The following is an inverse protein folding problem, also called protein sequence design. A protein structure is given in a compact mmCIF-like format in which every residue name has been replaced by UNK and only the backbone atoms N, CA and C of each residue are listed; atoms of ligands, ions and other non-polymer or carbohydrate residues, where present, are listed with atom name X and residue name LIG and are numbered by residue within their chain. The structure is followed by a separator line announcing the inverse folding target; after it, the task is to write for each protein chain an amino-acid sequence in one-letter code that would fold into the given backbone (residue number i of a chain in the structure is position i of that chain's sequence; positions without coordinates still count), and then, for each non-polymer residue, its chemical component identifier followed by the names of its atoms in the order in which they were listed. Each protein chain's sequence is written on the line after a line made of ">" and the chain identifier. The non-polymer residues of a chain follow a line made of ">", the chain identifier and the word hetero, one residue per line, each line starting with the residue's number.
data_IF_720536332704
#
_entry.id   IF_720536332704
#
_cell.length_a   1.000
_cell.length_b   1.000
_cell.length_c   1.000
_cell.angle_alpha   90.00
_cell.angle_beta   90.00
_cell.angle_gamma   90.00
#
_symmetry.space_group_name_H-M   'P 1'
#
loop_
_entity.id
_entity.type
_entity.pdbx_description
1 polymer ?
#
# COMPACT_ATOMS: atom_id res chain seq x y z
N UNK A 1 -15.74 10.23 16.15
CA UNK A 1 -15.91 11.83 16.47
C UNK A 1 -15.79 12.85 15.35
N UNK A 2 -17.00 13.70 15.32
CA UNK A 2 -17.07 14.19 13.83
C UNK A 2 -16.07 15.22 14.38
N UNK A 3 -14.63 15.37 13.70
CA UNK A 3 -13.98 16.72 14.29
C UNK A 3 -14.33 17.54 13.72
N UNK A 4 -14.62 18.75 15.03
CA UNK A 4 -15.38 19.96 14.35
C UNK A 4 -13.77 20.78 13.59
N UNK A 5 -14.44 20.46 12.32
CA UNK A 5 -13.34 21.39 11.47
C UNK A 5 -13.90 22.91 11.27
N UNK A 6 -12.62 23.90 11.30
CA UNK A 6 -13.07 25.45 11.77
C UNK A 6 -13.94 25.64 10.28
N UNK A 7 -15.01 26.71 10.78
CA UNK A 7 -15.86 27.17 10.30
C UNK A 7 -15.41 27.86 9.22
N UNK A 8 -14.17 28.23 8.91
CA UNK A 8 -12.93 28.89 8.02
C UNK A 8 -12.75 28.10 6.93
N UNK A 9 -12.67 28.49 5.76
CA UNK A 9 -12.73 27.43 4.24
C UNK A 9 -11.23 27.36 3.96
N UNK A 10 -10.77 25.89 3.80
CA UNK A 10 -9.10 26.30 3.27
C UNK A 10 -9.21 26.51 1.78
N UNK A 11 -8.09 27.17 1.25
CA UNK A 11 -8.03 27.59 -0.41
C UNK A 11 -7.72 26.29 -1.18
N UNK A 12 -8.29 26.00 -2.41
CA UNK A 12 -8.02 25.23 -3.29
C UNK A 12 -7.52 26.03 -4.69
N UNK A 13 -6.52 26.08 -5.30
CA UNK A 13 -6.13 26.19 -6.44
C UNK A 13 -5.98 25.60 -7.75
N UNK A 14 -7.11 26.50 -8.67
CA UNK A 14 -7.31 25.50 -9.93
C UNK A 14 -6.59 26.56 -11.40
N UNK A 15 -5.78 25.90 -12.14
CA UNK A 15 -5.37 26.54 -13.15
C UNK A 15 -5.70 26.85 -14.33
N UNK A 16 -6.02 27.45 -14.86
CA UNK A 16 -6.72 28.16 -16.23
C UNK A 16 -5.90 29.09 -16.94
N UNK A 17 -5.25 28.16 -18.68
CA UNK A 17 -5.33 29.50 -19.38
C UNK A 17 -6.22 30.71 -19.53
N UNK A 18 -5.59 32.03 -19.87
CA UNK A 18 -6.58 32.80 -19.71
C UNK A 18 -7.48 33.26 -19.10
N UNK A 19 -8.80 33.81 -19.37
CA UNK A 19 -9.78 34.01 -18.44
C UNK A 19 -10.63 32.67 -18.35
N UNK A 20 -10.84 31.17 -18.69
CA UNK A 20 -11.87 30.43 -18.37
C UNK A 20 -11.46 29.25 -18.67
N UNK A 21 -10.35 28.77 -19.32
CA UNK A 21 -9.89 27.20 -19.87
C UNK A 21 -9.48 26.71 -18.85
N UNK A 22 -9.61 25.59 -18.11
CA UNK A 22 -8.94 24.67 -17.23
C UNK A 22 -7.61 24.17 -17.87
N UNK A 23 -6.55 24.49 -17.63
CA UNK A 23 -5.35 23.35 -18.01
C UNK A 23 -5.56 22.00 -17.68
N UNK A 24 -5.85 21.50 -18.94
CA UNK A 24 -5.50 20.51 -19.05
C UNK A 24 -4.58 19.20 -18.08
N UNK A 25 -5.25 18.47 -17.46
CA UNK A 25 -4.12 17.32 -16.79
C UNK A 25 -3.66 17.89 -15.66
N UNK A 26 -3.79 19.30 -15.19
CA UNK A 26 -3.27 19.77 -14.04
C UNK A 26 -4.26 19.34 -12.91
N UNK A 27 -3.54 19.07 -11.81
CA UNK A 27 -3.92 18.75 -10.47
C UNK A 27 -3.81 20.19 -9.62
N UNK A 28 -5.14 19.83 -8.59
CA UNK A 28 -5.32 20.61 -7.95
C UNK A 28 -4.70 21.24 -6.95
N UNK A 29 -3.70 22.18 -6.25
CA UNK A 29 -3.02 22.40 -5.15
C UNK A 29 -3.93 23.02 -4.11
N UNK A 30 -3.68 22.21 -3.22
CA UNK A 30 -3.74 22.72 -1.84
C UNK A 30 -2.13 22.59 -0.80
N UNK A 31 -2.25 23.40 0.27
CA UNK A 31 -1.45 23.45 1.27
C UNK A 31 -1.75 22.86 2.32
N UNK A 32 -3.33 22.43 2.88
CA UNK A 32 -3.43 21.99 3.84
C UNK A 32 -3.90 20.50 3.97
N UNK A 33 -4.26 19.50 4.81
CA UNK A 33 -4.02 18.38 4.46
C UNK A 33 -4.70 18.08 5.74
N UNK A 34 -5.12 16.94 6.29
CA UNK A 34 -5.95 16.17 7.08
C UNK A 34 -4.75 16.21 8.76
N UNK A 35 -4.85 16.40 9.69
CA UNK A 35 -3.59 16.94 10.93
C UNK A 35 -3.20 18.33 11.09
N UNK A 36 -3.31 19.41 9.92
CA UNK A 36 -2.71 20.53 9.91
C UNK A 36 -3.57 21.55 10.57
N UNK A 37 -3.31 22.25 11.26
CA UNK A 37 -4.29 23.58 12.29
C UNK A 37 -5.38 24.34 11.14
N UNK A 38 -4.74 24.28 9.47
CA UNK A 38 -5.65 25.01 9.12
C UNK A 38 -6.96 24.30 8.11
N UNK A 39 -6.57 23.03 8.61
CA UNK A 39 -6.99 21.92 7.22
C UNK A 39 -8.83 22.49 7.61
N UNK A 40 -9.32 22.35 6.79
CA UNK A 40 -10.39 22.51 6.08
C UNK A 40 -11.37 21.44 5.21
N UNK A 41 -12.25 20.59 5.21
CA UNK A 41 -12.55 19.87 4.18
C UNK A 41 -13.78 20.84 3.16
N UNK A 42 -13.74 21.98 3.85
CA UNK A 42 -14.65 23.40 2.93
C UNK A 42 -13.35 23.93 2.02
N UNK A 43 -13.74 23.87 1.12
CA UNK A 43 -12.38 24.29 0.43
C UNK A 43 -13.03 25.98 -0.46
N UNK A 44 -12.56 26.92 -0.52
CA UNK A 44 -12.83 27.95 -1.42
C UNK A 44 -11.77 27.79 -2.54
N UNK A 45 -12.35 28.28 -3.70
CA UNK A 45 -11.75 27.84 -5.35
C UNK A 45 -11.24 28.83 -5.18
N UNK A 46 -9.57 29.26 -5.73
CA UNK A 46 -9.28 29.82 -6.08
C UNK A 46 -8.80 29.88 -7.49
N UNK A 47 -9.15 30.65 -8.31
CA UNK A 47 -8.47 31.07 -9.78
C UNK A 47 -7.09 31.64 -9.96
N UNK A 48 -6.60 30.58 -10.99
CA UNK A 48 -4.84 31.02 -11.15
C UNK A 48 -4.96 30.79 -12.86
N UNK A 49 -4.14 32.10 -12.87
CA UNK A 49 -4.38 32.71 -14.37
C UNK A 49 -2.96 32.05 -14.72
N UNK A 50 -2.26 31.40 -16.17
CA UNK A 50 -0.91 30.94 -16.16
C UNK A 50 -0.89 31.29 -17.51
N UNK A 51 0.15 31.23 -18.32
CA UNK A 51 0.29 32.15 -19.58
C UNK A 51 0.20 30.57 -20.96
N UNK A 52 0.18 30.81 -21.54
CA UNK A 52 -0.42 29.77 -22.92
C UNK A 52 0.88 28.94 -22.61
N UNK A 53 1.77 29.26 -22.41
CA UNK A 53 2.87 28.18 -22.78
C UNK A 53 3.29 27.38 -21.41
N UNK A 54 2.37 27.45 -20.42
CA UNK A 54 2.27 26.93 -19.12
C UNK A 54 1.82 25.19 -19.12
N UNK A 55 2.84 24.28 -19.05
CA UNK A 55 2.87 23.00 -18.86
C UNK A 55 2.09 22.31 -17.23
N UNK A 56 1.24 21.58 -17.52
CA UNK A 56 0.47 20.95 -16.50
C UNK A 56 1.32 20.38 -15.23
N UNK A 57 1.04 21.00 -14.13
CA UNK A 57 2.13 19.96 -13.07
C UNK A 57 3.58 20.37 -12.66
N UNK A 58 3.72 21.61 -13.67
CA UNK A 58 4.89 22.43 -13.02
C UNK A 58 4.88 23.17 -12.05
N UNK A 59 4.05 23.93 -11.34
CA UNK A 59 3.77 24.48 -10.28
C UNK A 59 2.55 23.19 -9.74
N UNK A 60 3.09 23.01 -8.21
CA UNK A 60 2.79 22.19 -7.72
C UNK A 60 2.46 22.16 -6.01
N UNK A 61 2.68 23.60 -5.83
CA UNK A 61 2.12 24.59 -4.46
C UNK A 61 2.13 26.21 -4.68
N UNK A 62 1.35 26.39 -3.38
CA UNK A 62 1.07 27.94 -3.39
C UNK A 62 2.45 28.83 -4.15
N UNK A 63 3.62 28.26 -3.11
CA UNK A 63 4.99 28.79 -3.34
C UNK A 63 5.39 29.31 -4.80
N UNK A 64 5.35 27.62 -5.58
CA UNK A 64 5.49 27.77 -7.09
C UNK A 64 4.48 29.11 -7.66
N UNK A 65 3.29 28.76 -7.43
CA UNK A 65 2.08 29.89 -8.35
C UNK A 65 2.51 31.52 -8.06
N UNK A 66 2.99 31.58 -6.43
CA UNK A 66 3.80 33.00 -5.75
C UNK A 66 5.03 33.39 -6.70
N UNK A 67 5.43 32.55 -6.71
CA UNK A 67 6.65 32.76 -7.09
C UNK A 67 7.15 32.79 -8.65
N UNK A 68 6.37 32.27 -9.13
CA UNK A 68 5.84 32.30 -11.04
C UNK A 68 5.29 33.98 -11.05
N UNK A 69 4.78 34.55 -10.47
CA UNK A 69 3.77 35.50 -10.10
C UNK A 69 2.27 35.06 -10.81
N UNK A 70 2.04 34.29 -11.37
CA UNK A 70 0.64 34.04 -11.31
C UNK A 70 -0.48 34.51 -10.65
N UNK A 71 -1.54 35.44 -11.40
CA UNK A 71 -2.59 35.97 -10.98
C UNK A 71 -3.39 35.04 -9.91
N UNK A 72 -3.69 35.08 -8.84
CA UNK A 72 -4.41 34.65 -7.86
C UNK A 72 -6.16 35.23 -7.83
N UNK A 73 -6.95 34.85 -8.22
CA UNK A 73 -8.53 35.58 -8.32
C UNK A 73 -9.17 34.52 -7.47
N UNK A 74 -9.77 34.91 -6.20
CA UNK A 74 -10.89 34.16 -4.99
C UNK A 74 -11.94 34.47 -5.90
N UNK A 75 -12.78 33.01 -5.48
CA UNK A 75 -13.91 33.36 -5.95
C UNK A 75 -15.25 33.18 -5.02
N UNK A 76 -16.29 33.43 -4.93
CA UNK A 76 -17.28 32.70 -3.85
C UNK A 76 -17.67 31.11 -4.30
N UNK A 77 -16.93 30.25 -5.36
CA UNK A 77 -17.34 29.12 -5.37
C UNK A 77 -16.74 28.08 -3.95
N UNK A 78 -17.83 27.70 -3.24
CA UNK A 78 -17.18 26.89 -2.28
C UNK A 78 -17.61 25.18 -2.61
N UNK A 79 -16.41 24.27 -2.64
CA UNK A 79 -16.31 22.42 -2.32
C UNK A 79 -16.25 22.20 -1.54
N UNK A 80 -17.47 20.98 -0.86
CA UNK A 80 -16.82 20.17 0.40
C UNK A 80 -15.86 18.76 -0.55
N UNK A 81 -15.01 18.93 0.14
CA UNK A 81 -13.31 18.02 -1.42
C UNK A 81 -12.79 17.38 0.27
N UNK A 82 -13.19 16.87 1.43
CA UNK A 82 -12.73 15.80 2.01
C UNK A 82 -11.41 15.66 1.53
N UNK A 83 -10.09 15.75 1.99
CA UNK A 83 -9.31 15.43 1.43
C UNK A 83 -8.33 13.43 2.38
N UNK A 84 -8.14 12.94 1.57
CA UNK A 84 -7.33 11.22 2.33
C UNK A 84 -5.96 11.18 1.42
N UNK A 85 -5.01 11.47 2.39
CA UNK A 85 -3.80 10.99 2.06
C UNK A 85 -3.81 9.82 1.27
N UNK A 86 -2.94 9.57 0.15
CA UNK A 86 -3.00 9.18 -0.78
C UNK A 86 -2.63 7.80 0.10
N UNK A 87 -1.78 7.61 0.50
CA UNK A 87 -1.12 6.81 1.71
C UNK A 87 -1.68 6.06 2.61
N UNK A 88 -3.22 6.84 2.91
CA UNK A 88 -3.77 5.98 4.27
C UNK A 88 -5.23 6.03 3.48
N UNK A 89 -5.23 6.05 1.87
CA UNK A 89 -6.91 6.00 1.63
C UNK A 89 -6.92 4.36 1.10
N UNK A 90 -8.30 4.34 1.49
CA UNK A 90 -8.93 2.72 1.37
C UNK A 90 -8.90 3.05 -0.35
N UNK A 91 -7.76 1.23 -0.41
CA UNK A 91 -7.25 0.71 -1.73
C UNK A 91 -8.35 -0.71 -1.99
N UNK A 92 -9.19 -0.65 -3.57
CA UNK A 92 -9.65 -1.51 -3.96
C UNK A 92 -8.51 -2.34 -4.51
N UNK A 93 -7.90 -3.65 -3.92
CA UNK A 93 -6.72 -4.72 -4.69
C UNK A 93 -7.58 -5.14 -6.03
N UNK A 94 -7.25 -5.14 -7.07
CA UNK A 94 -8.26 -5.85 -8.54
C UNK A 94 -6.94 -6.83 -8.55
N UNK A 95 -7.58 -8.36 -9.47
CA UNK A 95 -7.14 -9.20 -9.81
C UNK A 95 -6.23 -8.78 -11.18
N UNK A 96 -5.11 -9.30 -10.61
CA UNK A 96 -4.01 -8.95 -12.34
C UNK A 96 -3.83 -10.52 -13.28
N UNK A 97 -4.08 -10.31 -14.24
CA UNK A 97 -4.09 -11.28 -15.26
C UNK A 97 -2.31 -11.44 -15.43
N UNK A 98 -2.02 -13.12 -15.95
CA UNK A 98 -0.75 -13.99 -16.14
C UNK A 98 -1.38 -15.23 -17.03
N UNK A 99 -0.28 -15.32 -17.20
CA UNK A 99 0.07 -16.57 -17.89
C UNK A 99 0.29 -17.91 -16.87
N UNK A 100 -0.23 -18.90 -17.13
CA UNK A 100 0.33 -20.00 -16.71
C UNK A 100 0.21 -21.26 -17.62
N UNK A 101 1.48 -21.77 -18.04
CA UNK A 101 1.60 -23.17 -19.13
C UNK A 101 0.16 -22.90 -20.49
N UNK A 102 0.16 -21.86 -20.89
CA UNK A 102 -0.96 -21.10 -22.10
C UNK A 102 -2.17 -21.34 -21.42
N UNK A 103 -2.66 -21.08 -20.30
CA UNK A 103 -3.78 -21.11 -19.68
C UNK A 103 -3.98 -19.36 -18.25
N UNK A 104 -4.84 -18.51 -18.79
CA UNK A 104 -4.97 -17.47 -17.76
C UNK A 104 -5.17 -18.13 -16.50
N UNK A 105 -4.23 -17.08 -15.78
CA UNK A 105 -4.49 -17.46 -13.99
C UNK A 105 -4.35 -15.45 -13.52
N UNK A 106 -4.93 -15.74 -12.32
CA UNK A 106 -5.00 -14.42 -11.69
C UNK A 106 -4.37 -14.45 -10.50
N UNK A 107 -3.33 -12.90 -9.78
CA UNK A 107 -3.29 -12.83 -8.52
C UNK A 107 -3.70 -11.31 -8.18
N UNK A 108 -3.12 -11.26 -7.17
CA UNK A 108 -3.23 -9.86 -6.41
C UNK A 108 -2.00 -9.27 -6.65
N UNK A 109 -1.40 -7.80 -6.51
CA UNK A 109 -0.66 -7.56 -6.29
C UNK A 109 -0.51 -6.11 -5.65
N UNK A 110 0.55 -6.97 -4.68
CA UNK A 110 1.11 -5.36 -3.43
C UNK A 110 2.16 -5.25 -3.53
N UNK A 111 2.42 -3.43 -4.29
CA UNK A 111 3.19 -2.55 -4.64
C UNK A 111 4.27 -2.55 -3.37
N UNK A 112 4.61 -3.13 -2.41
CA UNK A 112 5.69 -2.86 -1.48
C UNK A 112 6.75 -3.58 -1.67
N UNK A 113 8.19 -3.03 -2.32
CA UNK A 113 9.41 -3.31 -1.95
C UNK A 113 9.28 -4.23 -0.44
N UNK A 114 10.01 -5.18 -1.48
CA UNK A 114 9.91 -6.80 0.11
C UNK A 114 11.18 -7.08 0.23
N UNK A 115 12.67 -7.38 1.30
CA UNK A 115 13.52 -7.21 1.56
C UNK A 115 13.68 -9.23 1.26
N UNK A 116 14.65 -9.37 0.41
CA UNK A 116 15.31 -10.54 0.60
C UNK A 116 16.65 -10.57 0.35
N UNK A 117 17.33 -12.00 0.33
CA UNK A 117 18.49 -12.11 0.22
C UNK A 117 19.11 -11.76 -0.76
N UNK A 118 20.69 -12.05 -1.22
CA UNK A 118 21.65 -11.45 -2.61
C UNK A 118 20.75 -12.45 -3.35
N UNK A 119 20.87 -11.94 -4.58
CA UNK A 119 19.73 -12.62 -5.33
C UNK A 119 18.64 -12.77 -5.83
N UNK A 120 17.75 -12.60 -4.21
CA UNK A 120 16.42 -12.85 -4.03
C UNK A 120 15.58 -14.53 -4.14
N UNK A 121 16.18 -15.27 -3.71
CA UNK A 121 15.87 -16.50 -3.89
C UNK A 121 14.93 -16.54 -2.36
N UNK A 122 15.17 -15.61 -1.57
CA UNK A 122 14.29 -15.97 -0.28
C UNK A 122 14.48 -14.35 0.56
N UNK A 123 12.53 -14.37 1.06
CA UNK A 123 12.15 -13.46 1.19
C UNK A 123 12.73 -13.18 2.93
N UNK A 124 12.85 -12.21 3.26
CA UNK A 124 13.12 -11.78 4.88
C UNK A 124 11.85 -11.69 5.52
N UNK A 125 11.44 -12.35 6.36
CA UNK A 125 10.14 -11.95 6.92
C UNK A 125 10.23 -10.60 7.62
N UNK A 126 9.19 -10.12 8.43
CA UNK A 126 9.16 -9.02 9.91
C UNK A 126 8.20 -10.06 10.94
N UNK A 127 8.51 -9.60 12.08
CA UNK A 127 7.98 -10.15 13.25
C UNK A 127 6.62 -9.88 13.17
N UNK A 128 5.35 -10.85 13.45
CA UNK A 128 3.91 -10.61 13.83
C UNK A 128 3.94 -11.29 15.21
N UNK A 129 3.53 -10.74 16.37
CA UNK A 129 3.78 -11.17 17.49
C UNK A 129 1.80 -11.62 18.07
N UNK A 130 1.92 -13.41 18.44
CA UNK A 130 0.29 -13.59 18.49
C UNK A 130 0.43 -14.09 20.34
N UNK A 131 -0.61 -13.56 21.14
CA UNK A 131 -0.52 -14.07 22.26
C UNK A 131 -1.43 -15.08 22.65
N UNK A 132 -0.41 -15.78 23.63
CA UNK A 132 -1.25 -16.98 24.24
C UNK A 132 -1.32 -17.19 25.63
N UNK A 133 -2.17 -18.01 26.18
CA UNK A 133 -1.75 -17.86 28.10
C UNK A 133 -1.10 -19.37 28.18
N UNK A 134 -0.71 -19.35 29.34
CA UNK A 134 0.17 -20.23 29.72
C UNK A 134 0.30 -21.68 29.20
N UNK A 135 -1.18 -22.19 29.30
CA UNK A 135 -1.69 -23.60 28.80
C UNK A 135 -2.20 -23.27 27.27
N UNK A 136 -1.62 -22.46 26.65
CA UNK A 136 -1.09 -22.37 24.96
C UNK A 136 -2.71 -22.15 23.91
N UNK A 137 -3.97 -21.27 25.07
CA UNK A 137 -4.79 -21.11 24.20
C UNK A 137 -4.61 -19.28 23.78
N UNK A 138 -4.77 -19.44 22.25
CA UNK A 138 -5.02 -18.12 22.37
C UNK A 138 -5.64 -17.09 22.55
N UNK A 139 -5.14 -15.96 23.11
CA UNK A 139 -6.25 -14.75 23.92
C UNK A 139 -7.05 -14.29 23.11
N UNK A 140 -8.81 -14.62 23.51
CA UNK A 140 -9.73 -14.64 22.79
C UNK A 140 -9.53 -12.91 22.88
N UNK A 141 -9.76 -12.32 21.46
CA UNK A 141 -9.96 -10.68 21.19
C UNK A 141 -8.98 -10.15 21.00
N UNK A 142 -8.02 -10.64 21.65
CA UNK A 142 -6.21 -9.87 21.19
C UNK A 142 -5.88 -9.83 19.68
N UNK A 143 -5.98 -8.35 19.31
CA UNK A 143 -5.31 -8.31 17.94
C UNK A 143 -3.62 -8.58 17.70
N UNK A 144 -3.20 -8.99 16.73
CA UNK A 144 -1.90 -9.40 16.62
C UNK A 144 -0.86 -8.02 16.68
N UNK A 145 0.22 -7.83 17.17
CA UNK A 145 0.91 -6.76 17.15
C UNK A 145 2.39 -6.84 16.18
N UNK A 146 2.55 -5.85 14.91
CA UNK A 146 3.32 -5.94 14.29
C UNK A 146 4.36 -4.55 14.76
N UNK A 147 5.44 -4.35 14.25
CA UNK A 147 6.69 -3.06 14.54
C UNK A 147 7.29 -2.85 13.65
N UNK A 148 6.47 -3.40 12.06
CA UNK A 148 7.03 -2.30 11.00
C UNK A 148 5.89 -2.16 10.08
N UNK A 149 5.38 -0.82 9.19
CA UNK A 149 4.58 -0.69 8.27
C UNK A 149 4.93 -0.60 6.68
N UNK A 150 4.48 -0.41 6.23
CA UNK A 150 5.06 -0.07 4.31
C UNK A 150 5.95 1.36 4.37
N UNK A 151 6.96 1.47 3.89
CA UNK A 151 7.85 2.29 4.79
C UNK A 151 8.57 2.26 5.13
N UNK A 152 8.88 1.71 6.00
CA UNK A 152 9.68 1.15 7.59
C UNK A 152 10.91 0.84 7.06
N UNK A 153 11.81 0.86 7.45
CA UNK A 153 12.73 -0.44 7.25
C UNK A 153 13.16 -1.77 7.33
N UNK A 154 12.79 -2.90 6.53
CA UNK A 154 12.64 -4.17 6.51
C UNK A 154 11.03 -4.43 7.21
N UNK A 155 10.02 -3.83 6.70
CA UNK A 155 8.62 -4.39 6.29
C UNK A 155 8.93 -5.53 5.24
N UNK A 156 8.04 -6.39 5.46
CA UNK A 156 7.77 -7.73 4.72
C UNK A 156 6.09 -7.58 5.07
N UNK A 157 5.89 -7.97 3.89
CA UNK A 157 4.43 -8.75 3.18
C UNK A 157 4.24 -10.07 4.13
N UNK A 158 5.75 -10.65 4.17
CA UNK A 158 5.80 -12.05 4.86
C UNK A 158 6.11 -12.03 6.27
N UNK A 159 5.07 -12.59 7.32
CA UNK A 159 5.48 -12.46 8.54
C UNK A 159 6.15 -13.57 9.49
N UNK A 160 6.93 -13.78 10.16
CA UNK A 160 7.14 -14.78 10.79
C UNK A 160 6.72 -14.60 12.55
N UNK A 161 5.70 -15.41 12.83
CA UNK A 161 4.85 -15.27 13.93
C UNK A 161 5.95 -15.98 15.10
N UNK A 162 5.88 -14.79 16.04
CA UNK A 162 6.13 -14.72 17.27
C UNK A 162 5.35 -15.34 18.16
N UNK A 163 5.37 -16.52 18.70
CA UNK A 163 4.06 -16.63 20.06
C UNK A 163 5.02 -15.97 21.33
N UNK A 164 4.09 -15.09 21.62
CA UNK A 164 4.24 -13.95 23.37
C UNK A 164 2.98 -14.86 24.56
N UNK A 165 3.54 -15.12 25.67
CA UNK A 165 3.38 -15.82 26.32
C UNK A 165 2.75 -14.95 27.65
N UNK A 166 1.56 -15.06 27.79
CA UNK A 166 0.93 -13.98 29.03
C UNK A 166 0.33 -14.76 30.38
N UNK A 167 0.29 -14.15 31.27
CA UNK A 167 -0.22 -14.25 32.31
C UNK A 167 -1.79 -14.51 32.54
N UNK A 168 -2.15 -15.68 33.37
CA UNK A 168 -3.74 -15.77 33.01
C UNK A 168 -4.69 -14.83 33.30
N UNK A 169 -4.44 -13.58 34.04
CA UNK A 169 -5.14 -12.41 34.14
C UNK A 169 -4.96 -11.63 33.33
N UNK A 170 -4.00 -11.56 32.33
CA UNK A 170 -3.85 -10.82 31.04
C UNK A 170 -5.30 -10.63 30.53
N UNK A 171 -5.47 -9.18 30.19
CA UNK A 171 -6.87 -8.96 29.10
C UNK A 171 -6.67 -8.58 28.00
N UNK A 172 -7.07 -8.83 27.04
CA UNK A 172 -6.97 -8.48 25.67
C UNK A 172 -6.97 -7.19 25.24
N UNK A 173 -5.59 -6.68 24.44
CA UNK A 173 -5.32 -5.65 23.85
C UNK A 173 -5.06 -4.61 25.13
N UNK A 174 -4.35 -5.19 26.14
CA UNK A 174 -3.69 -4.29 26.99
C UNK A 174 -2.34 -3.99 26.86
N UNK A 175 -1.79 -4.87 26.33
CA UNK A 175 -0.58 -4.72 25.39
C UNK A 175 -0.67 -4.85 23.97
N UNK A 176 0.03 -3.11 23.37
CA UNK A 176 -0.38 -3.17 21.59
C UNK A 176 0.76 -2.58 20.71
N UNK A 177 2.29 -3.03 21.66
CA UNK A 177 3.11 -2.74 20.62
C UNK A 177 4.33 -3.68 21.28
N UNK A 178 5.35 -3.96 20.50
CA UNK A 178 6.62 -4.83 20.61
C UNK A 178 7.43 -4.09 22.13
N UNK A 179 7.71 -3.10 22.11
CA UNK A 179 7.82 -2.22 23.29
C UNK A 179 7.21 -2.64 24.50
N UNK A 180 6.03 -2.67 24.72
CA UNK A 180 5.15 -2.71 26.00
C UNK A 180 5.37 -4.17 25.82
N UNK A 181 5.70 -5.60 25.09
CA UNK A 181 5.66 -6.81 25.31
C UNK A 181 6.76 -6.99 25.92
N UNK A 182 8.15 -6.22 25.09
CA UNK A 182 9.22 -6.19 25.96
C UNK A 182 9.43 -5.64 27.61
N UNK A 183 8.61 -4.38 27.50
CA UNK A 183 8.83 -3.92 28.78
C UNK A 183 7.81 -4.48 29.92
N UNK A 184 6.86 -5.24 29.73
CA UNK A 184 6.04 -6.48 30.11
C UNK A 184 6.83 -7.89 30.94
N UNK A 185 8.16 -7.86 30.35
CA UNK A 185 9.42 -9.40 30.45
C UNK A 185 8.48 -10.29 30.02
N UNK A 186 7.07 -10.21 28.88
CA UNK A 186 6.29 -11.81 28.09
C UNK A 186 7.53 -12.35 27.54
N UNK A 187 7.84 -14.00 27.97
CA UNK A 187 8.68 -15.00 27.12
C UNK A 187 7.99 -14.79 25.48
N UNK A 188 9.00 -14.77 24.84
CA UNK A 188 8.68 -14.62 22.98
C UNK A 188 9.72 -16.10 23.05
N UNK A 189 8.46 -16.98 21.97
CA UNK A 189 8.88 -18.02 21.44
C UNK A 189 9.27 -17.99 19.61
N UNK A 190 9.82 -18.14 19.11
CA UNK A 190 10.06 -17.61 17.68
C UNK A 190 9.87 -19.05 16.78
N UNK A 191 8.89 -18.83 15.71
CA UNK A 191 8.15 -20.30 15.62
C UNK A 191 8.60 -20.67 13.95
N UNK A 192 8.86 -21.48 13.47
CA UNK A 192 8.91 -21.35 12.14
C UNK A 192 7.84 -21.90 10.96
N UNK A 193 6.93 -20.81 11.27
CA UNK A 193 5.70 -20.53 10.46
C UNK A 193 5.32 -19.10 10.40
N UNK A 194 5.45 -18.97 8.83
CA UNK A 194 5.70 -17.86 8.08
C UNK A 194 4.09 -17.55 7.27
N UNK A 195 3.33 -16.52 7.43
CA UNK A 195 2.24 -16.38 6.75
C UNK A 195 2.42 -14.97 6.32
N UNK A 196 1.21 -14.73 4.84
CA UNK A 196 1.35 -13.65 4.10
C UNK A 196 0.39 -12.93 4.10
N UNK A 197 0.59 -11.60 4.83
CA UNK A 197 -0.29 -10.81 5.68
C UNK A 197 0.33 -9.10 5.00
N UNK A 198 -0.17 -8.58 4.16
CA UNK A 198 0.24 -7.33 3.36
C UNK A 198 -0.81 -6.59 3.82
N UNK A 199 -0.10 -5.57 4.58
CA UNK A 199 -0.57 -4.54 5.48
C UNK A 199 -1.22 -3.47 4.18
N UNK A 200 -2.39 -2.81 4.60
CA UNK A 200 -3.02 -1.91 3.82
C UNK A 200 -4.11 -0.68 4.30
N UNK A 201 -4.31 0.16 3.46
CA UNK A 201 -4.77 1.57 4.57
C UNK A 201 -6.16 1.08 4.71
N UNK A 202 -6.62 1.38 6.17
CA UNK A 202 -7.95 1.34 7.07
C UNK A 202 -9.10 1.06 5.63
N UNK A 203 -9.80 0.17 5.35
CA UNK A 203 -11.15 0.09 4.73
C UNK A 203 -10.72 -0.45 3.17
N UNK A 204 -9.74 -0.79 3.30
CA UNK A 204 -9.40 -1.18 1.95
C UNK A 204 -9.97 -2.99 1.62
N UNK A 205 -10.38 -3.38 0.20
CA UNK A 205 -11.11 -4.36 0.07
C UNK A 205 -10.40 -5.27 -1.20
N UNK A 206 -10.31 -6.11 -1.08
CA UNK A 206 -9.79 -7.46 -2.70
C UNK A 206 -11.14 -7.46 -3.24
N UNK A 207 -11.06 -7.60 -4.83
CA UNK A 207 -11.97 -7.53 -5.53
C UNK A 207 -12.91 -9.10 -5.32
N UNK A 208 -12.26 -10.12 -4.87
CA UNK A 208 -13.40 -10.98 -4.29
C UNK A 208 -12.91 -10.68 -2.75
N UNK A 209 -13.35 -10.86 -1.50
CA UNK A 209 -13.13 -10.35 -0.27
C UNK A 209 -13.45 -11.77 0.84
N UNK A 210 -13.67 -12.65 -0.65
CA UNK A 210 -13.30 -14.28 0.09
C UNK A 210 -12.34 -14.94 0.13
N UNK A 211 -10.79 -14.05 -0.80
CA UNK A 211 -10.33 -14.90 -0.89
C UNK A 211 -8.99 -14.60 0.40
N UNK A 212 -9.44 -13.31 1.51
CA UNK A 212 -8.69 -13.57 2.51
C UNK A 212 -9.34 -12.65 2.83
N UNK A 213 -9.12 -13.21 4.71
CA UNK A 213 -9.94 -11.63 5.80
C UNK A 213 -8.91 -10.78 5.96
N UNK A 214 -9.86 -9.69 5.81
CA UNK A 214 -9.15 -8.27 6.50
C UNK A 214 -9.59 -8.38 7.99
N UNK A 215 -7.98 -7.94 8.93
CA UNK A 215 -7.90 -8.30 9.84
C UNK A 215 -7.46 -6.86 10.14
N UNK A 216 -7.56 -6.30 11.71
CA UNK A 216 -6.93 -5.45 12.37
C UNK A 216 -6.10 -6.08 13.10
N UNK A 217 -4.80 -5.59 13.66
CA UNK A 217 -3.48 -5.46 14.23
C UNK A 217 -3.28 -3.80 15.13
N UNK A 218 -2.35 -4.35 15.58
CA UNK A 218 -1.83 -3.34 16.71
C UNK A 218 -0.38 -2.91 16.24
N UNK A 219 0.29 -1.77 16.05
CA UNK A 219 1.83 -0.88 15.33
C UNK A 219 1.54 0.05 16.07
N UNK A 220 2.34 -0.07 17.26
CA UNK A 220 2.72 0.85 18.23
C UNK A 220 1.59 1.63 18.94
N UNK A 221 0.84 0.72 19.58
CA UNK A 221 -0.09 1.35 20.19
C UNK A 221 -1.76 2.13 19.38
N UNK A 222 -1.44 1.63 17.75
CA UNK A 222 -2.13 2.37 16.80
C UNK A 222 -2.55 1.13 16.23
N UNK A 223 -3.71 1.74 15.70
CA UNK A 223 -4.85 0.57 14.71
C UNK A 223 -3.76 -0.04 13.45
N UNK A 224 -3.77 -0.97 12.99
CA UNK A 224 -3.39 -1.19 11.78
C UNK A 224 -3.91 -1.99 11.03
N UNK A 225 -4.31 -2.25 9.92
CA UNK A 225 -5.04 -3.30 8.81
C UNK A 225 -4.41 -4.39 7.83
N UNK A 226 -4.45 -5.71 7.81
CA UNK A 226 -4.04 -6.52 6.67
C UNK A 226 -4.86 -7.08 6.06
N UNK A 227 -4.59 -7.85 5.11
CA UNK A 227 -5.05 -9.09 4.34
C UNK A 227 -4.53 -10.10 5.09
N UNK A 228 -5.17 -11.18 5.71
CA UNK A 228 -4.36 -12.69 5.79
C UNK A 228 -4.74 -13.92 4.73
N UNK A 229 -3.38 -14.09 3.86
CA UNK A 229 -3.78 -15.10 2.86
C UNK A 229 -2.98 -16.56 3.34
N UNK A 230 -2.99 -16.26 4.57
CA UNK A 230 -2.08 -17.65 5.24
C UNK A 230 -1.12 -18.24 5.10
N UNK A 231 -0.22 -19.22 5.10
CA UNK A 231 0.69 -19.51 5.76
C UNK A 231 1.31 -19.63 3.99
N UNK A 232 2.93 -19.09 4.31
CA UNK A 232 3.83 -18.89 2.89
C UNK A 232 4.72 -19.41 3.48
N UNK A 233 5.52 -20.15 2.19
CA UNK A 233 7.35 -20.66 2.07
C UNK A 233 7.69 -19.05 2.40
N UNK A 234 9.09 -19.33 2.90
CA UNK A 234 10.32 -18.01 2.41
C UNK A 234 10.81 -18.18 1.27
N UNK A 235 10.62 -19.04 0.46
CA UNK A 235 11.45 -19.10 -0.97
C UNK A 235 10.58 -18.21 -1.69
N UNK A 236 11.28 -17.61 -2.79
CA UNK A 236 10.64 -16.73 -3.55
C UNK A 236 10.11 -17.61 -5.56
N UNK A 237 9.18 -17.62 -6.01
CA UNK A 237 8.57 -18.41 -7.07
C UNK A 237 9.25 -17.95 -8.39
N UNK A 238 9.61 -17.90 -9.67
CA UNK A 238 9.96 -16.93 -10.73
C UNK A 238 8.49 -16.53 -11.13
N UNK A 239 8.56 -14.77 -11.24
CA UNK A 239 7.36 -14.47 -12.53
C UNK A 239 8.46 -13.53 -13.38
N UNK A 240 7.94 -13.70 -14.87
CA UNK A 240 8.46 -13.74 -15.86
C UNK A 240 7.82 -12.52 -16.67
N UNK A 241 8.71 -11.01 -16.67
CA UNK A 241 7.80 -9.59 -16.92
C UNK A 241 9.17 -9.60 -18.67
N UNK A 242 8.16 -9.12 -19.53
CA UNK A 242 8.68 -9.18 -20.81
C UNK A 242 8.69 -7.68 -21.23
N UNK A 243 10.14 -7.42 -21.92
CA UNK A 243 10.63 -6.01 -22.59
C UNK A 243 11.37 -6.09 -23.42
N UNK A 244 10.96 -4.96 -24.48
CA UNK A 244 12.26 -5.24 -25.66
C UNK A 244 13.59 -4.40 -24.93
N UNK A 245 14.43 -4.85 -26.43
CA UNK A 245 15.64 -4.76 -25.88
C UNK A 245 16.44 -3.16 -25.65
N UNK A 246 15.19 -2.41 -25.72
CA UNK A 246 15.78 -0.58 -25.13
C UNK A 246 15.34 -0.83 -23.85
N UNK A 247 14.76 -1.90 -22.89
CA UNK A 247 14.26 -1.69 -21.30
C UNK A 247 12.41 -1.43 -21.46
N UNK A 248 11.92 -0.92 -22.67
CA UNK A 248 10.83 -0.85 -22.28
C UNK A 248 9.82 -2.04 -22.04
N UNK A 249 9.00 -2.25 -20.76
CA UNK A 249 8.59 -2.83 -20.61
C UNK A 249 7.02 -3.25 -22.46
N UNK A 250 6.90 -4.62 -22.55
CA UNK A 250 6.21 -5.01 -23.78
C UNK A 250 4.72 -4.16 -23.66
N UNK A 251 4.08 -3.45 -24.08
CA UNK A 251 2.56 -3.34 -23.78
C UNK A 251 1.52 -4.28 -23.55
N UNK A 252 0.54 -4.74 -22.79
CA UNK A 252 -0.60 -5.43 -23.21
C UNK A 252 0.19 -6.76 -22.82
N UNK A 253 1.42 -7.34 -22.66
CA UNK A 253 2.08 -8.46 -22.51
C UNK A 253 1.82 -8.82 -21.10
N UNK A 254 0.69 -10.14 -20.43
CA UNK A 254 0.85 -9.85 -19.41
C UNK A 254 1.47 -11.12 -18.58
N UNK A 255 2.27 -10.80 -17.07
CA UNK A 255 3.21 -11.63 -16.71
C UNK A 255 3.11 -12.99 -17.32
N UNK A 256 4.40 -13.82 -16.82
CA UNK A 256 4.01 -15.36 -17.00
C UNK A 256 4.82 -16.11 -15.69
N UNK A 257 3.96 -16.42 -14.78
CA UNK A 257 3.98 -17.77 -13.91
C UNK A 257 4.62 -19.39 -14.38
N UNK A 258 5.54 -19.50 -13.21
CA UNK A 258 6.18 -20.78 -13.57
C UNK A 258 5.36 -21.76 -12.45
N UNK A 259 4.65 -20.93 -11.61
CA UNK A 259 3.78 -22.17 -10.59
C UNK A 259 2.93 -21.47 -10.44
N UNK A 260 1.71 -22.44 -9.22
CA UNK A 260 0.35 -21.59 -9.30
C UNK A 260 -0.29 -22.37 -7.73
N UNK A 261 -0.95 -21.80 -6.44
CA UNK A 261 -1.34 -22.68 -5.86
C UNK A 261 -1.74 -24.04 -5.89
N UNK A 262 -1.16 -24.67 -4.71
CA UNK A 262 -1.45 -26.61 -4.60
C UNK A 262 -0.22 -26.91 -5.09
N UNK A 263 0.52 -26.43 -5.91
CA UNK A 263 2.04 -27.01 -6.00
C UNK A 263 2.93 -26.91 -5.13
N UNK A 264 4.01 -28.00 -5.58
CA UNK A 264 5.04 -27.79 -3.84
C UNK A 264 5.89 -26.98 -4.11
N UNK A 265 6.37 -26.45 -5.43
CA UNK A 265 7.31 -25.18 -5.05
C UNK A 265 6.64 -24.00 -5.37
N UNK A 266 5.17 -24.18 -4.71
CA UNK A 266 4.53 -22.25 -5.02
C UNK A 266 5.22 -21.47 -3.63
N UNK A 267 4.98 -20.07 -4.19
CA UNK A 267 5.20 -18.87 -3.25
C UNK A 267 4.24 -18.15 -3.89
N UNK A 268 3.31 -17.07 -3.00
CA UNK A 268 2.75 -15.99 -3.38
C UNK A 268 3.73 -14.97 -3.46
N UNK A 269 4.90 -15.09 -3.05
CA UNK A 269 6.38 -13.82 -3.56
C UNK A 269 7.15 -14.70 -4.57
N UNK A 270 6.94 -13.57 -5.40
CA UNK A 270 7.84 -13.65 -6.51
C UNK A 270 9.57 -12.80 -6.58
N UNK A 271 9.84 -14.00 -7.17
CA UNK A 271 10.92 -12.70 -8.09
C UNK A 271 11.22 -12.64 -9.78
N UNK A 272 11.25 -11.30 -9.43
CA UNK A 272 10.74 -10.92 -10.94
C UNK A 272 12.12 -11.12 -11.51
N UNK A 273 11.95 -11.83 -13.41
CA UNK A 273 12.87 -12.00 -14.37
C UNK A 273 12.63 -11.00 -15.26
N UNK A 274 13.50 -10.57 -15.85
CA UNK A 274 13.07 -9.70 -16.83
C UNK A 274 13.71 -10.59 -18.13
N UNK A 275 12.73 -10.73 -18.93
CA UNK A 275 12.94 -11.34 -20.35
C UNK A 275 12.73 -10.45 -21.75
N UNK A 276 14.16 -10.04 -22.42
CA UNK A 276 14.43 -9.06 -23.37
C UNK A 276 13.81 -9.85 -24.45
N UNK A 277 12.91 -9.16 -25.47
CA UNK A 277 12.24 -9.89 -26.86
C UNK A 277 12.37 -9.12 -27.77
N UNK A 278 12.46 -9.54 -29.32
CA UNK A 278 13.05 -8.92 -30.39
C UNK A 278 11.84 -7.99 -30.50
N UNK A 279 12.30 -6.94 -31.20
CA UNK A 279 11.09 -5.51 -31.76
C UNK A 279 9.80 -5.73 -32.36
N UNK A 280 10.03 -6.95 -32.93
CA UNK A 280 8.41 -7.49 -33.48
C UNK A 280 7.57 -8.40 -32.67
N UNK A 281 7.93 -8.70 -31.65
CA UNK A 281 7.64 -9.39 -30.29
C UNK A 281 6.00 -8.63 -30.24
N UNK A 282 5.20 -9.77 -30.44
CA UNK A 282 3.93 -9.67 -30.57
C UNK A 282 3.15 -9.91 -29.00
N UNK A 283 2.61 -9.06 -28.25
CA UNK A 283 2.11 -9.27 -26.97
C UNK A 283 1.24 -10.78 -26.88
N UNK A 284 1.28 -11.67 -25.67
CA UNK A 284 0.82 -12.63 -25.43
C UNK A 284 1.01 -13.73 -26.60
N UNK A 285 2.21 -13.42 -26.78
CA UNK A 285 2.15 -14.46 -28.29
C UNK A 285 2.97 -15.91 -26.97
N UNK A 286 4.33 -15.30 -26.43
CA UNK A 286 4.79 -16.35 -25.34
C UNK A 286 3.51 -16.12 -24.01
N UNK A 287 2.99 -17.16 -23.79
CA UNK A 287 2.25 -17.30 -22.45
C UNK A 287 2.89 -18.78 -21.83
N UNK A 288 3.86 -19.18 -21.86
CA UNK A 288 4.88 -19.89 -20.91
C UNK A 288 6.07 -19.78 -20.94
N UNK A 289 6.82 -20.55 -20.26
CA UNK A 289 8.77 -20.72 -20.70
C UNK A 289 8.46 -21.91 -21.26
#
# INVERSE_FOLDING_TARGET
>A
DFGLNPVETAPIYVLFYGDDTPVPGQRNIIDDIPGDADYSAFWRVHKVTVPDDYVANTARSLDDITTAGYTITPTSILVNCPVVRTEDAPEMFDLTSGWYQHGNVEYYSFSNPIPTTEGGPTVVPAPIYVLFYGDGTAVPGQHNIIDVVPGDPGYSDLWQVHKVTVPDDYMADTVRSYAQIVDAGYPIDVLDVFVNCPVVPEGSSLSDPSDAPYVQGWYQGQTVFYFDFGMNPTTTAPIYVLFYGDGTPVPGQDNIVDTVPGQPDYSAFWQVHQVTVPDDYVANSATSL
#
